data_IF_078192007599
#
_entry.id   IF_078192007599
#
_cell.length_a   1.000
_cell.length_b   1.000
_cell.length_c   1.000
_cell.angle_alpha   90.00
_cell.angle_beta   90.00
_cell.angle_gamma   90.00
#
_symmetry.space_group_name_H-M   'P 1'
#
loop_
_entity.id
_entity.type
_entity.pdbx_description
1 polymer ?
#
# COMPACT_ATOMS: atom_id res chain seq x y z
N UNK A 1 24.32 -4.20 7.19
CA UNK A 1 23.38 -3.20 6.44
C UNK A 1 24.01 -3.07 4.92
N UNK A 2 22.97 -3.13 3.91
CA UNK A 2 22.98 -2.42 2.76
C UNK A 2 21.92 -1.03 2.41
N UNK A 3 22.25 -0.44 1.65
CA UNK A 3 21.19 1.18 1.54
C UNK A 3 20.80 0.46 -0.06
N UNK A 4 19.67 0.19 -0.16
CA UNK A 4 19.16 0.68 -1.33
C UNK A 4 18.54 1.94 -1.72
N UNK A 5 17.91 1.94 -2.84
CA UNK A 5 17.02 3.22 -3.48
C UNK A 5 16.00 3.88 -2.32
N UNK A 6 16.09 4.81 -2.20
CA UNK A 6 14.97 6.09 -1.81
C UNK A 6 15.66 5.93 0.01
N UNK A 7 17.13 5.90 0.06
CA UNK A 7 17.91 5.44 1.67
C UNK A 7 17.46 4.92 2.39
N UNK A 8 17.02 3.06 1.88
CA UNK A 8 15.88 2.14 2.73
C UNK A 8 17.41 1.52 2.99
N UNK A 9 17.53 0.90 3.90
CA UNK A 9 18.35 0.40 5.06
C UNK A 9 17.81 -1.45 5.32
N UNK A 10 18.78 -2.41 4.51
CA UNK A 10 18.14 -3.70 4.24
C UNK A 10 19.96 -4.49 4.63
N UNK A 11 19.58 -5.96 6.21
CA UNK A 11 20.25 -6.53 6.08
C UNK A 11 21.24 -7.12 4.64
N UNK A 12 22.45 -7.44 4.64
CA UNK A 12 23.27 -7.66 3.65
C UNK A 12 22.19 -9.11 3.16
N UNK A 13 22.31 -10.08 4.33
CA UNK A 13 21.46 -11.23 3.74
C UNK A 13 20.30 -10.93 3.23
N UNK A 14 19.31 -10.22 3.20
CA UNK A 14 18.19 -10.02 2.45
C UNK A 14 16.91 -10.82 3.20
N UNK A 15 17.19 -11.65 4.36
CA UNK A 15 16.17 -11.90 5.31
C UNK A 15 16.45 -11.20 6.70
N UNK A 16 14.85 -11.11 6.91
CA UNK A 16 14.78 -10.70 8.14
C UNK A 16 14.55 -11.54 9.35
N UNK A 17 14.90 -12.23 9.22
CA UNK A 17 15.43 -13.55 9.97
C UNK A 17 16.89 -12.64 11.26
N UNK A 18 17.82 -12.27 10.20
CA UNK A 18 18.92 -11.56 10.67
C UNK A 18 18.75 -10.18 11.41
N UNK A 19 17.56 -9.55 10.75
CA UNK A 19 17.18 -8.74 11.90
C UNK A 19 17.02 -9.05 13.47
N UNK A 20 16.14 -10.03 12.71
CA UNK A 20 15.46 -10.41 14.64
C UNK A 20 16.95 -11.43 15.30
N UNK A 21 17.32 -11.91 14.92
CA UNK A 21 18.75 -12.53 16.04
C UNK A 21 19.47 -11.30 16.17
N UNK A 22 19.65 -10.31 15.43
CA UNK A 22 20.94 -9.48 15.74
C UNK A 22 20.18 -8.73 16.72
N UNK A 23 18.55 -8.43 16.92
CA UNK A 23 18.42 -7.38 17.94
C UNK A 23 18.10 -8.59 19.36
N UNK A 24 17.61 -9.91 19.34
CA UNK A 24 17.35 -10.70 20.50
C UNK A 24 18.93 -10.77 21.09
N UNK A 25 19.50 -11.39 20.41
CA UNK A 25 20.95 -11.33 20.95
C UNK A 25 21.71 -10.34 21.65
N UNK A 26 21.06 -8.68 21.12
CA UNK A 26 21.62 -7.49 21.59
C UNK A 26 20.92 -6.95 22.87
N UNK A 27 19.39 -7.62 23.16
CA UNK A 27 18.73 -7.68 24.39
C UNK A 27 19.08 -8.70 24.95
N UNK A 28 19.67 -10.02 25.06
CA UNK A 28 19.96 -10.71 26.07
C UNK A 28 21.56 -10.64 26.28
N UNK A 29 22.60 -9.60 25.45
CA UNK A 29 23.51 -8.95 26.15
C UNK A 29 23.35 -8.11 26.95
N UNK A 30 22.56 -7.10 26.96
CA UNK A 30 21.88 -6.11 28.25
C UNK A 30 20.98 -6.37 29.21
N UNK A 31 20.83 -8.30 29.05
CA UNK A 31 20.15 -8.89 30.39
C UNK A 31 19.03 -8.31 30.52
N UNK A 32 18.09 -7.96 29.30
CA UNK A 32 16.85 -7.93 29.35
C UNK A 32 16.16 -9.10 29.50
N UNK A 33 15.04 -9.14 30.11
CA UNK A 33 14.46 -10.67 30.70
C UNK A 33 13.13 -10.44 29.72
N UNK A 34 12.70 -11.62 28.89
CA UNK A 34 11.96 -11.31 27.58
C UNK A 34 10.66 -12.59 28.26
N UNK A 35 9.43 -12.16 28.61
CA UNK A 35 8.78 -12.83 29.07
C UNK A 35 7.62 -13.25 27.79
N UNK A 36 7.72 -14.61 27.64
CA UNK A 36 6.52 -15.22 26.70
C UNK A 36 5.39 -15.34 27.25
N UNK A 37 4.18 -15.35 26.13
CA UNK A 37 2.55 -15.83 26.55
C UNK A 37 2.37 -14.97 27.70
N UNK A 38 2.55 -14.23 27.87
CA UNK A 38 2.40 -13.32 28.89
C UNK A 38 1.44 -11.44 28.83
N UNK A 39 0.30 -11.96 27.91
CA UNK A 39 -0.29 -10.61 27.25
C UNK A 39 -1.01 -9.18 28.51
N UNK A 40 -0.25 -8.65 28.57
CA UNK A 40 -0.77 -7.31 29.24
C UNK A 40 -2.40 -6.86 29.39
N UNK A 41 -2.45 -6.47 30.46
CA UNK A 41 -4.27 -6.26 30.19
C UNK A 41 -4.57 -4.71 30.47
N UNK A 42 -4.23 -3.88 31.27
CA UNK A 42 -3.80 -2.80 31.64
C UNK A 42 -2.36 -1.98 32.36
N UNK A 43 -2.12 -0.59 31.70
CA UNK A 43 -1.46 0.14 32.61
C UNK A 43 -1.50 0.39 34.11
N UNK A 44 -1.01 0.21 35.42
CA UNK A 44 -1.29 0.43 36.11
C UNK A 44 -0.75 1.90 36.78
N UNK A 45 -1.07 2.84 37.04
CA UNK A 45 -1.33 3.91 37.84
C UNK A 45 -0.76 3.96 39.50
N UNK A 46 0.12 4.84 39.98
CA UNK A 46 0.03 4.95 41.22
C UNK A 46 -1.22 5.76 41.92
N UNK A 47 -1.18 5.08 43.29
CA UNK A 47 -1.81 5.51 44.31
C UNK A 47 -1.21 6.73 44.98
N UNK A 48 -0.49 6.93 45.10
CA UNK A 48 -0.02 7.82 45.70
C UNK A 48 -0.17 9.50 44.55
N UNK A 49 0.30 9.24 43.46
CA UNK A 49 0.34 9.91 42.71
C UNK A 49 -0.40 9.73 41.12
N UNK A 50 -1.68 9.71 41.22
CA UNK A 50 -2.48 9.60 39.50
C UNK A 50 -1.50 10.20 38.27
N UNK A 51 -0.91 11.28 38.64
CA UNK A 51 0.02 11.22 37.44
C UNK A 51 1.22 10.12 37.11
N UNK A 52 1.34 9.73 37.81
CA UNK A 52 2.87 8.61 38.22
C UNK A 52 2.31 6.84 37.43
N UNK A 53 2.37 5.77 36.62
CA UNK A 53 2.61 4.72 35.89
C UNK A 53 3.96 4.33 37.63
N UNK A 54 2.51 2.87 37.85
CA UNK A 54 3.33 2.10 38.93
C UNK A 54 3.32 0.96 38.27
N UNK A 55 3.06 0.68 37.03
CA UNK A 55 3.72 -0.75 36.02
C UNK A 55 2.40 -1.22 35.38
N UNK A 56 2.11 -2.26 35.07
CA UNK A 56 1.66 -3.25 34.45
C UNK A 56 0.90 -4.58 35.16
N UNK A 57 -0.24 -4.90 34.66
CA UNK A 57 -1.30 -6.16 34.64
C UNK A 57 -1.12 -6.82 33.65
N UNK A 58 -0.40 -8.00 34.08
CA UNK A 58 -1.41 -8.71 33.03
C UNK A 58 -2.47 -9.78 33.06
N UNK A 59 -2.82 -10.17 31.89
CA UNK A 59 -4.19 -11.16 31.79
C UNK A 59 -4.15 -12.52 33.03
N UNK A 60 -3.26 -13.07 33.35
CA UNK A 60 -3.39 -13.63 34.34
C UNK A 60 -3.46 -13.26 35.87
N UNK A 61 -3.46 -11.93 35.78
CA UNK A 61 -3.50 -11.29 37.27
C UNK A 61 -2.28 -10.63 37.74
N UNK A 62 -1.21 -11.50 37.21
CA UNK A 62 -0.08 -10.75 37.55
C UNK A 62 0.47 -9.46 37.55
N UNK A 63 1.19 -8.48 38.61
CA UNK A 63 1.61 -7.48 38.34
C UNK A 63 3.18 -7.28 38.07
N UNK A 64 3.48 -6.31 37.50
CA UNK A 64 4.83 -6.02 37.02
C UNK A 64 5.00 -4.94 37.24
N UNK A 65 5.82 -4.12 38.34
CA UNK A 65 5.97 -2.79 38.92
C UNK A 65 7.24 -2.27 38.00
N UNK A 66 7.16 -1.09 37.45
CA UNK A 66 8.45 -0.37 37.11
C UNK A 66 7.65 1.16 37.39
N UNK A 67 8.76 1.90 37.80
CA UNK A 67 8.69 3.22 37.45
C UNK A 67 8.31 4.27 35.95
N UNK A 68 8.79 3.18 35.01
CA UNK A 68 8.60 3.46 33.25
C UNK A 68 8.39 2.40 32.32
N UNK A 69 7.50 3.19 31.76
CA UNK A 69 6.71 1.61 30.82
C UNK A 69 6.92 2.01 29.46
N UNK A 70 7.31 1.52 28.45
CA UNK A 70 7.48 1.69 27.10
C UNK A 70 6.22 1.23 26.32
N UNK A 71 5.35 1.72 25.84
CA UNK A 71 4.18 1.28 25.03
C UNK A 71 4.37 0.59 23.38
N UNK A 72 5.04 -0.52 23.15
CA UNK A 72 5.11 -0.51 21.72
C UNK A 72 4.48 -2.02 21.58
N UNK A 73 3.09 -1.84 21.31
CA UNK A 73 1.90 -2.27 20.91
C UNK A 73 2.13 -2.81 19.60
N UNK A 74 2.63 -1.86 19.01
CA UNK A 74 1.63 -1.81 17.25
C UNK A 74 0.28 -1.39 17.34
N UNK A 75 -0.08 -0.91 15.98
CA UNK A 75 -1.57 -0.36 15.68
C UNK A 75 -2.51 -1.25 15.93
N UNK A 76 -3.33 -1.35 14.60
CA UNK A 76 -4.30 -2.54 14.74
C UNK A 76 -4.04 -3.15 13.15
N UNK A 77 -3.20 -3.16 12.56
CA UNK A 77 -2.59 -3.67 10.96
C UNK A 77 -2.02 -4.94 11.28
N UNK A 78 -1.89 -5.87 10.97
CA UNK A 78 -1.91 -7.48 10.97
C UNK A 78 -2.15 -8.13 12.54
N UNK A 79 -3.41 -7.58 12.79
CA UNK A 79 -3.81 -8.90 14.10
C UNK A 79 -3.11 -10.08 14.40
N UNK A 80 -2.77 -10.86 13.34
CA UNK A 80 -2.39 -11.82 13.80
C UNK A 80 -0.76 -12.03 14.31
N UNK A 81 0.01 -10.44 14.24
CA UNK A 81 1.33 -10.45 14.62
C UNK A 81 1.34 -9.70 16.24
N UNK A 82 0.15 -9.64 16.74
CA UNK A 82 -0.18 -8.98 17.88
C UNK A 82 -0.61 -7.94 17.73
N UNK A 83 -0.76 -7.26 16.95
CA UNK A 83 -0.92 -5.59 16.71
C UNK A 83 -2.50 -5.66 16.67
N UNK A 84 -3.47 -5.40 18.08
CA UNK A 84 -4.51 -5.74 18.46
C UNK A 84 -5.42 -4.13 18.30
N UNK A 85 -4.50 -3.21 18.62
CA UNK A 85 -4.58 -1.87 19.35
C UNK A 85 -5.18 -2.15 20.73
N UNK A 86 -4.42 -2.43 21.55
CA UNK A 86 -4.68 -2.88 22.86
C UNK A 86 -4.27 -1.75 23.82
N UNK A 87 -2.80 -1.48 23.14
CA UNK A 87 -2.44 -0.35 23.59
C UNK A 87 -3.33 1.22 24.01
N UNK A 88 -4.08 1.02 22.56
CA UNK A 88 -4.80 2.54 22.19
C UNK A 88 -5.88 2.58 23.64
N UNK A 89 -6.75 1.23 23.84
CA UNK A 89 -7.77 0.97 24.54
C UNK A 89 -6.76 1.41 26.64
N UNK A 90 -6.01 0.95 26.22
CA UNK A 90 -4.94 1.19 27.72
C UNK A 90 -4.75 2.89 27.78
N UNK A 91 -4.29 3.19 26.76
CA UNK A 91 -3.92 4.85 27.19
C UNK A 91 -5.07 5.52 27.16
N UNK A 92 -6.33 5.39 26.22
CA UNK A 92 -7.46 5.83 26.35
C UNK A 92 -7.99 6.28 28.06
N UNK A 93 -7.93 4.67 28.79
CA UNK A 93 -8.63 4.77 30.15
C UNK A 93 -7.37 5.91 30.88
N UNK A 94 -6.22 5.70 30.46
CA UNK A 94 -4.99 6.61 31.46
C UNK A 94 -5.42 8.25 31.36
N UNK A 95 -6.54 8.80 30.29
CA UNK A 95 -6.74 10.21 29.80
C UNK A 95 -6.04 10.46 28.78
N UNK A 96 -4.95 9.92 27.95
CA UNK A 96 -5.06 10.18 26.33
C UNK A 96 -6.24 10.00 25.43
N UNK A 97 -5.95 10.81 24.57
CA UNK A 97 -6.71 11.28 23.19
C UNK A 97 -5.99 10.63 22.01
N UNK A 98 -6.98 9.61 22.02
CA UNK A 98 -6.90 8.81 21.18
C UNK A 98 -7.73 9.00 19.65
N UNK A 99 -6.72 9.30 18.41
CA UNK A 99 -7.99 9.27 17.10
C UNK A 99 -8.08 8.49 16.24
N UNK A 100 -9.46 7.83 16.36
CA UNK A 100 -9.00 6.42 15.76
C UNK A 100 -8.31 5.66 14.42
N UNK A 101 -7.82 4.41 15.06
CA UNK A 101 -6.81 4.29 14.24
C UNK A 101 -7.73 3.21 12.91
N UNK A 102 -6.95 3.53 11.60
CA UNK A 102 -7.52 3.29 10.54
C UNK A 102 -6.38 2.92 9.78
N UNK A 103 -6.72 1.84 9.17
CA UNK A 103 -5.55 1.25 7.94
C UNK A 103 -5.22 1.85 7.26
N UNK A 104 -4.26 1.88 6.73
CA UNK A 104 -2.82 2.27 5.70
C UNK A 104 -2.49 1.85 5.02
N UNK A 105 -1.73 2.35 3.96
CA UNK A 105 -0.97 1.57 2.79
C UNK A 105 -1.95 0.47 2.80
N UNK A 106 -2.65 0.24 2.27
CA UNK A 106 -3.77 -0.90 2.39
C UNK A 106 -4.17 -0.95 0.29
N UNK A 107 -3.82 -2.36 0.11
CA UNK A 107 -4.41 -2.70 -1.38
C UNK A 107 -5.47 -2.31 -1.80
N UNK A 108 -5.91 -1.93 -2.93
CA UNK A 108 -7.19 -1.53 -3.36
C UNK A 108 -8.56 -2.43 -3.87
N UNK A 109 -9.08 -3.12 -3.68
CA UNK A 109 -10.15 -3.92 -4.14
C UNK A 109 -10.91 -3.09 -5.59
N UNK A 110 -10.86 -3.62 -6.84
CA UNK A 110 -11.55 -2.87 -7.89
C UNK A 110 -12.64 -4.37 -8.50
N UNK A 111 -14.09 -2.86 -9.30
CA UNK A 111 -15.16 -3.57 -9.50
C UNK A 111 -14.56 -4.31 -10.89
N UNK A 112 -13.28 -4.25 -11.82
CA UNK A 112 -13.13 -4.43 -13.36
C UNK A 112 -12.57 -5.97 -13.06
N UNK A 113 -12.94 -6.71 -13.54
CA UNK A 113 -12.85 -8.27 -13.29
C UNK A 113 -11.48 -8.75 -14.48
N UNK A 114 -11.63 -7.38 -16.01
CA UNK A 114 -10.03 -8.14 -16.38
C UNK A 114 -9.16 -7.30 -15.31
N UNK A 115 -9.12 -6.78 -14.36
CA UNK A 115 -8.01 -6.24 -13.39
C UNK A 115 -7.16 -7.74 -12.42
N UNK A 116 -8.20 -8.50 -12.41
CA UNK A 116 -8.34 -9.43 -11.41
C UNK A 116 -7.47 -10.86 -12.32
N UNK A 117 -7.95 -10.57 -13.43
CA UNK A 117 -7.23 -11.70 -14.65
C UNK A 117 -5.39 -11.24 -14.85
N UNK A 118 -5.12 -10.55 -14.32
CA UNK A 118 -3.81 -9.75 -14.42
C UNK A 118 -3.07 -10.16 -13.12
N UNK A 119 -3.31 -11.07 -12.04
CA UNK A 119 -3.17 -11.07 -11.04
C UNK A 119 -0.79 -11.91 -11.33
N UNK A 120 -0.37 -11.28 -10.38
CA UNK A 120 1.16 -11.32 -10.27
C UNK A 120 2.00 -10.06 -11.60
N UNK A 121 0.79 -9.63 -12.30
CA UNK A 121 2.03 -8.12 -13.00
C UNK A 121 1.91 -7.09 -12.36
N UNK A 122 3.59 -6.88 -12.45
CA UNK A 122 3.79 -6.13 -11.91
C UNK A 122 4.49 -4.88 -13.19
N UNK A 123 4.26 -4.11 -12.81
CA UNK A 123 5.06 -2.48 -13.75
C UNK A 123 5.66 -1.91 -13.19
N UNK A 124 6.84 -1.63 -13.31
CA UNK A 124 7.83 -0.76 -12.78
C UNK A 124 7.60 0.57 -12.33
N UNK A 125 6.89 1.66 -13.47
CA UNK A 125 7.04 2.88 -13.60
C UNK A 125 5.59 3.57 -14.03
N UNK A 126 4.67 3.51 -13.23
CA UNK A 126 3.30 4.21 -13.84
C UNK A 126 2.91 5.13 -13.49
N UNK A 127 2.79 5.99 -13.78
CA UNK A 127 1.76 7.15 -13.35
C UNK A 127 0.32 7.46 -13.03
N UNK A 128 0.21 7.36 -12.18
CA UNK A 128 -1.90 7.32 -11.27
C UNK A 128 -2.43 8.04 -11.32
N UNK A 129 -3.51 8.46 -11.70
CA UNK A 129 -3.81 9.66 -11.53
C UNK A 129 -5.54 9.28 -10.95
N UNK A 130 -6.13 9.66 -10.03
CA UNK A 130 -7.41 9.31 -9.12
C UNK A 130 -8.14 10.31 -9.85
N UNK A 131 -9.19 10.03 -9.89
CA UNK A 131 -10.92 10.70 -10.43
C UNK A 131 -11.75 10.73 -9.60
N UNK A 132 -12.24 11.53 -9.05
CA UNK A 132 -13.82 11.25 -8.89
C UNK A 132 -14.84 12.45 -9.52
N UNK A 133 -15.79 11.80 -10.44
CA UNK A 133 -16.48 12.23 -11.56
C UNK A 133 -16.26 12.76 -12.13
N UNK A 134 -15.17 12.80 -13.27
CA UNK A 134 -14.17 12.69 -13.91
C UNK A 134 -13.30 13.92 -13.63
N UNK A 135 -13.26 14.10 -12.49
CA UNK A 135 -12.51 15.71 -11.77
C UNK A 135 -11.23 14.89 -11.19
N UNK A 136 -9.91 15.17 -11.55
CA UNK A 136 -9.02 14.82 -11.17
C UNK A 136 -8.48 14.91 -9.52
N UNK A 137 -8.15 14.41 -8.69
CA UNK A 137 -8.02 14.59 -7.20
C UNK A 137 -6.51 14.70 -7.27
N UNK A 138 -6.18 13.56 -7.73
CA UNK A 138 -4.57 13.60 -6.75
C UNK A 138 -3.58 12.78 -7.88
N UNK A 139 -1.91 12.44 -8.11
CA UNK A 139 -1.39 11.93 -9.05
C UNK A 139 0.21 11.44 -8.51
N UNK A 140 -0.03 10.02 -8.56
CA UNK A 140 1.11 9.59 -7.92
C UNK A 140 2.00 8.45 -9.28
N UNK A 141 3.69 8.27 -9.07
CA UNK A 141 4.06 7.70 -9.84
C UNK A 141 5.11 6.54 -8.72
N UNK A 142 5.08 5.37 -9.92
CA UNK A 142 5.59 4.25 -9.00
C UNK A 142 5.31 2.72 -9.60
N UNK A 143 5.65 1.92 -8.70
CA UNK A 143 5.37 0.10 -8.85
C UNK A 143 4.16 0.06 -8.64
N UNK A 144 3.40 -0.60 -9.73
CA UNK A 144 2.10 -1.09 -9.02
C UNK A 144 2.14 -2.69 -9.68
N UNK A 145 1.01 -3.65 -8.42
CA UNK A 145 1.33 -4.85 -8.23
C UNK A 145 -0.75 -5.38 -9.01
N UNK A 146 -0.56 -5.96 -10.17
CA UNK A 146 -1.90 -6.24 -9.92
C UNK A 146 -2.49 -7.29 -9.29
N UNK A 147 -3.27 -8.15 -8.54
CA UNK A 147 -3.59 -9.13 -7.59
C UNK A 147 -5.06 -9.52 -7.92
N UNK A 148 -5.52 -10.98 -7.56
CA UNK A 148 -6.73 -11.48 -7.55
C UNK A 148 -7.76 -10.56 -7.21
N UNK A 149 -7.74 -9.59 -6.29
CA UNK A 149 -8.72 -8.66 -5.77
C UNK A 149 -8.50 -7.42 -6.66
N UNK A 150 -7.76 -6.71 -7.29
CA UNK A 150 -7.44 -5.85 -7.56
C UNK A 150 -6.24 -5.05 -7.56
N UNK A 151 -5.52 -3.96 -7.28
CA UNK A 151 -4.30 -3.21 -6.85
C UNK A 151 -3.75 -2.95 -6.31
N UNK A 152 -2.46 -3.34 -5.66
CA UNK A 152 -1.73 -3.02 -4.66
C UNK A 152 0.06 -2.52 -5.22
N UNK A 153 0.93 -2.65 -4.67
CA UNK A 153 2.09 -1.85 -4.71
C UNK A 153 2.28 -0.85 -4.31
N UNK A 154 3.58 -0.17 -4.09
CA UNK A 154 4.10 1.24 -3.40
C UNK A 154 3.20 1.88 -3.77
N UNK A 155 2.72 2.41 -4.66
CA UNK A 155 2.30 3.28 -5.56
C UNK A 155 0.76 3.45 -5.28
N UNK A 156 0.39 2.57 -5.05
CA UNK A 156 -1.45 2.25 -4.76
C UNK A 156 -1.08 2.16 -3.50
N UNK A 157 -0.61 1.90 -2.84
CA UNK A 157 -0.42 1.52 -0.86
C UNK A 157 -0.06 3.42 -0.85
N UNK A 158 0.36 3.94 -1.45
CA UNK A 158 0.88 5.20 -0.82
C UNK A 158 -0.83 6.12 -0.51
N UNK A 159 -1.18 5.77 -1.80
CA UNK A 159 -2.44 6.84 -2.86
C UNK A 159 -3.92 6.16 -1.92
N UNK A 160 -3.61 4.98 -0.88
CA UNK A 160 -4.78 3.97 -0.67
C UNK A 160 -5.48 4.56 0.20
N UNK A 161 -4.61 6.06 1.46
CA UNK A 161 -5.81 6.74 2.28
C UNK A 161 -6.37 7.57 1.46
N UNK A 162 -6.34 8.34 0.62
CA UNK A 162 -6.60 9.16 -0.14
C UNK A 162 -7.62 9.07 -1.03
N UNK A 163 -7.60 7.42 -1.82
CA UNK A 163 -8.29 6.74 -2.54
C UNK A 163 -9.64 6.23 -1.44
N UNK A 164 -9.16 6.25 -0.17
CA UNK A 164 -10.19 6.12 0.93
C UNK A 164 -11.48 6.22 1.31
N UNK A 165 -10.57 7.82 1.56
CA UNK A 165 -11.45 8.91 1.38
C UNK A 165 -12.81 9.49 0.22
N UNK A 166 -11.99 9.40 -0.55
CA UNK A 166 -12.73 9.79 -1.96
C UNK A 166 -13.68 9.11 -2.11
N UNK A 167 -13.81 7.48 -1.51
CA UNK A 167 -14.64 6.48 -1.80
C UNK A 167 -15.72 6.67 -1.10
N UNK A 168 -15.62 7.64 -0.05
CA UNK A 168 -17.02 7.52 1.17
C UNK A 168 -17.93 8.78 0.18
N UNK A 169 -17.46 9.50 -0.77
CA UNK A 169 -18.16 10.15 -1.21
C UNK A 169 -18.50 9.74 -2.69
N UNK A 170 -18.32 8.98 -3.11
CA UNK A 170 -18.55 8.14 -5.05
C UNK A 170 -17.66 7.58 -5.43
N UNK A 171 -17.96 7.50 -6.48
CA UNK A 171 -17.25 6.28 -7.58
C UNK A 171 -15.94 6.77 -7.37
N UNK A 172 -14.92 6.22 -7.32
CA UNK A 172 -13.41 6.54 -7.84
C UNK A 172 -12.62 6.06 -9.13
N UNK A 173 -11.98 6.39 -9.90
CA UNK A 173 -11.22 5.90 -11.11
C UNK A 173 -10.04 6.04 -10.91
N UNK A 174 -9.48 5.14 -11.23
CA UNK A 174 -7.90 5.08 -11.30
C UNK A 174 -7.80 4.84 -12.62
N UNK A 175 -7.13 5.83 -12.94
CA UNK A 175 -6.23 5.79 -14.19
C UNK A 175 -4.88 6.04 -14.76
N UNK A 176 -4.03 4.77 -14.95
CA UNK A 176 -3.09 4.37 -15.18
C UNK A 176 -2.60 4.64 -16.58
N UNK A 177 -1.24 5.59 -16.53
CA UNK A 177 -0.67 5.87 -17.69
C UNK A 177 0.81 4.83 -17.60
N UNK A 178 0.49 4.06 -18.51
CA UNK A 178 1.95 3.20 -18.74
C UNK A 178 3.28 3.71 -19.39
N UNK A 179 2.92 4.82 -19.84
CA UNK A 179 3.94 5.17 -20.89
C UNK A 179 4.41 6.76 -19.87
N UNK A 180 4.54 7.01 -18.76
CA UNK A 180 4.95 8.05 -18.29
C UNK A 180 5.97 9.07 -18.79
N UNK A 181 6.73 8.49 -19.52
CA UNK A 181 7.90 9.07 -20.15
C UNK A 181 7.81 9.73 -21.50
N UNK A 182 6.90 9.26 -22.16
CA UNK A 182 6.55 8.99 -23.37
C UNK A 182 5.16 10.26 -23.42
N UNK A 183 5.21 11.68 -24.50
CA UNK A 183 3.73 11.63 -25.13
C UNK A 183 3.25 10.97 -25.71
N UNK A 184 1.67 11.50 -25.82
CA UNK A 184 1.05 11.15 -26.73
C UNK A 184 1.43 11.24 -28.32
N UNK A 185 1.95 11.98 -28.46
CA UNK A 185 3.26 12.15 -29.92
C UNK A 185 3.92 11.29 -30.08
N UNK A 186 4.96 10.95 -29.16
CA UNK A 186 5.70 9.83 -29.39
C UNK A 186 5.26 8.41 -29.14
N UNK A 187 4.32 7.93 -28.27
CA UNK A 187 3.29 6.89 -28.51
C UNK A 187 3.13 6.24 -29.71
N UNK A 188 2.57 7.34 -30.38
CA UNK A 188 1.69 7.30 -31.98
C UNK A 188 2.69 7.13 -32.56
N UNK A 189 3.75 7.65 -32.73
CA UNK A 189 5.19 7.07 -33.33
C UNK A 189 5.40 5.94 -33.55
N UNK A 190 5.59 5.52 -31.94
CA UNK A 190 6.18 4.00 -31.89
C UNK A 190 5.34 2.99 -32.27
N UNK A 191 3.88 3.20 -32.00
CA UNK A 191 2.81 2.37 -32.71
C UNK A 191 2.69 2.35 -33.67
N UNK A 192 3.03 3.02 -34.79
CA UNK A 192 3.28 3.06 -36.45
C UNK A 192 4.30 2.57 -36.45
N UNK A 193 5.45 2.64 -36.23
CA UNK A 193 6.75 1.87 -36.65
C UNK A 193 6.35 0.50 -36.60
N UNK A 194 6.06 -0.23 -35.28
CA UNK A 194 5.32 -1.24 -34.71
C UNK A 194 4.56 -1.75 -35.70
N UNK A 195 3.91 -1.21 -36.31
CA UNK A 195 2.81 -1.40 -36.86
C UNK A 195 3.22 -1.99 -38.74
N UNK A 196 4.09 -1.58 -39.25
CA UNK A 196 4.95 -0.86 -40.37
C UNK A 196 5.58 -2.26 -40.04
N UNK A 197 6.15 -2.78 -39.10
CA UNK A 197 7.07 -3.19 -39.24
C UNK A 197 6.57 -4.94 -39.19
N UNK A 198 5.18 -5.19 -38.85
CA UNK A 198 4.33 -6.20 -37.88
C UNK A 198 2.86 -6.34 -38.81
N UNK A 199 2.73 -5.68 -39.98
CA UNK A 199 1.81 -5.82 -40.38
C UNK A 199 0.62 -6.92 -41.21
N UNK A 200 1.72 -7.99 -40.99
CA UNK A 200 0.78 -9.30 -40.84
C UNK A 200 0.26 -9.89 -39.88
N UNK A 201 0.75 -9.52 -38.77
CA UNK A 201 0.57 -9.62 -37.49
C UNK A 201 -0.97 -9.27 -36.58
N UNK A 202 -1.29 -10.05 -35.74
CA UNK A 202 -2.36 -9.39 -34.85
C UNK A 202 -2.13 -8.50 -34.00
N UNK A 203 -2.99 -7.34 -33.85
CA UNK A 203 -2.94 -6.39 -32.93
C UNK A 203 -2.25 -6.46 -31.66
N UNK A 204 -3.31 -7.67 -30.85
CA UNK A 204 -2.72 -8.09 -29.27
C UNK A 204 -1.12 -8.22 -29.40
N UNK A 205 -0.43 -9.07 -30.38
CA UNK A 205 0.56 -9.72 -30.78
C UNK A 205 1.71 -8.57 -30.97
N UNK A 206 1.23 -7.82 -31.42
CA UNK A 206 2.30 -6.27 -31.80
C UNK A 206 1.99 -5.69 -30.78
N UNK A 207 1.24 -5.42 -29.72
CA UNK A 207 1.19 -4.82 -28.67
C UNK A 207 1.95 -5.68 -27.67
N UNK A 208 2.34 -6.80 -27.67
CA UNK A 208 3.16 -7.50 -26.42
C UNK A 208 4.52 -7.24 -27.06
N UNK A 209 5.00 -6.66 -27.64
CA UNK A 209 6.41 -5.87 -27.83
C UNK A 209 6.77 -5.00 -27.17
N UNK A 210 5.40 -4.01 -26.25
CA UNK A 210 5.86 -3.04 -25.64
C UNK A 210 5.33 -3.18 -24.24
N UNK A 211 4.26 -3.70 -24.02
CA UNK A 211 3.71 -3.99 -22.91
C UNK A 211 3.78 -5.89 -22.69
N UNK A 212 2.96 -6.20 -21.74
CA UNK A 212 3.00 -7.79 -21.25
C UNK A 212 1.74 -8.52 -21.73
N UNK A 213 1.99 -9.39 -22.26
CA UNK A 213 0.94 -10.39 -23.38
C UNK A 213 -0.21 -10.01 -22.67
N UNK A 214 -0.47 -10.54 -21.08
CA UNK A 214 -1.75 -10.49 -20.87
C UNK A 214 -2.98 -8.92 -20.69
N UNK A 215 -1.49 -8.10 -20.41
CA UNK A 215 -2.10 -6.65 -20.28
C UNK A 215 -1.98 -5.99 -21.88
N UNK A 216 -1.77 -6.45 -23.06
CA UNK A 216 -2.00 -5.87 -24.75
C UNK A 216 -3.13 -7.00 -24.55
N UNK A 217 -3.81 -7.86 -24.06
CA UNK A 217 -4.96 -8.43 -24.37
C UNK A 217 -5.96 -7.39 -23.49
N UNK A 218 -6.03 -7.22 -22.43
CA UNK A 218 -6.90 -6.57 -21.92
C UNK A 218 -7.27 -4.59 -22.70
N UNK A 219 -6.15 -4.34 -22.79
CA UNK A 219 -5.90 -2.89 -23.45
C UNK A 219 -6.54 -3.10 -25.48
N UNK A 220 -6.11 -3.98 -26.02
CA UNK A 220 -7.29 -4.55 -27.28
C UNK A 220 -9.13 -4.35 -26.91
N UNK A 221 -8.73 -5.59 -25.58
CA UNK A 221 -10.67 -5.47 -25.05
C UNK A 221 -11.26 -3.81 -24.66
N UNK A 222 -10.59 -2.99 -23.90
CA UNK A 222 -11.13 -1.88 -23.81
C UNK A 222 -10.98 -1.28 -24.96
N UNK A 223 -10.04 -1.05 -26.03
CA UNK A 223 -9.62 -0.26 -27.01
C UNK A 223 -11.35 -0.28 -28.48
N UNK A 224 -12.13 -1.70 -27.64
CA UNK A 224 -12.98 -2.09 -28.74
C UNK A 224 -12.44 -2.34 -30.29
N UNK A 225 -11.75 -2.90 -30.33
CA UNK A 225 -11.00 -3.06 -31.51
C UNK A 225 -11.00 -4.30 -31.75
N UNK A 226 -11.45 -4.84 -32.93
CA UNK A 226 -11.58 -6.34 -33.25
C UNK A 226 -9.99 -7.20 -32.80
N UNK A 227 -9.97 -7.52 -31.92
CA UNK A 227 -8.59 -8.45 -31.47
C UNK A 227 -7.72 -9.30 -32.52
N UNK A 228 -8.55 -9.98 -33.91
CA UNK A 228 -8.29 -10.16 -34.54
C UNK A 228 -7.52 -9.98 -35.94
N UNK A 229 -7.87 -8.60 -35.55
CA UNK A 229 -7.65 -7.75 -36.53
C UNK A 229 -6.17 -7.09 -37.02
N UNK A 230 -5.69 -7.71 -37.83
CA UNK A 230 -4.09 -7.34 -38.11
C UNK A 230 -3.67 -5.81 -38.30
N UNK A 231 -2.31 -5.80 -37.98
CA UNK A 231 -1.59 -4.51 -38.02
C UNK A 231 -1.89 -3.18 -39.31
N UNK A 232 -1.73 -3.97 -40.70
CA UNK A 232 -2.08 -3.28 -41.59
C UNK A 232 -3.37 -2.76 -41.81
N UNK A 233 -4.37 -3.22 -40.91
CA UNK A 233 -5.59 -2.69 -41.10
C UNK A 233 -6.24 -1.89 -39.78
N UNK A 234 -5.40 -1.82 -39.31
CA UNK A 234 -5.65 -0.27 -38.19
C UNK A 234 -5.59 0.92 -38.93
N UNK A 235 -6.42 1.46 -38.20
CA UNK A 235 -6.77 2.97 -38.86
C UNK A 235 -6.12 3.92 -38.12
N UNK A 236 -6.20 5.30 -38.36
CA UNK A 236 -5.62 6.37 -37.64
C UNK A 236 -5.99 6.94 -36.16
N UNK A 237 -7.67 6.45 -36.68
CA UNK A 237 -8.58 6.83 -35.17
C UNK A 237 -8.56 5.74 -34.39
N UNK A 238 -8.19 4.35 -35.09
CA UNK A 238 -7.98 3.47 -33.82
C UNK A 238 -6.60 3.11 -33.14
N UNK A 239 -5.44 3.59 -33.91
CA UNK A 239 -4.36 3.75 -33.61
C UNK A 239 -4.21 4.94 -32.34
N UNK A 240 -4.83 5.97 -32.20
CA UNK A 240 -4.89 7.35 -31.38
C UNK A 240 -5.82 6.46 -30.55
N UNK A 241 -6.63 6.13 -30.62
CA UNK A 241 -7.91 5.27 -29.49
C UNK A 241 -6.68 4.35 -28.45
N UNK A 242 -6.03 3.70 -29.38
CA UNK A 242 -5.15 2.86 -28.77
C UNK A 242 -3.79 3.70 -27.46
N UNK A 243 -3.50 5.26 -28.03
CA UNK A 243 -2.42 5.98 -27.62
C UNK A 243 -3.59 5.83 -26.22
N UNK A 244 -4.84 6.55 -26.53
CA UNK A 244 -5.42 7.21 -25.14
C UNK A 244 -5.43 6.06 -24.07
N UNK A 245 -5.67 4.72 -24.55
CA UNK A 245 -6.01 4.03 -23.43
C UNK A 245 -4.70 3.44 -22.59
N UNK A 246 -3.55 3.65 -23.53
CA UNK A 246 -2.29 3.32 -22.96
C UNK A 246 -1.60 4.54 -22.31
N UNK A 247 -2.16 5.56 -21.99
CA UNK A 247 -1.64 6.93 -21.51
C UNK A 247 -3.00 6.76 -20.08
N UNK A 248 -4.36 5.96 -20.31
CA UNK A 248 -5.47 6.25 -19.19
C UNK A 248 -6.32 5.46 -18.93
N UNK A 249 -5.68 3.66 -19.15
CA UNK A 249 -6.11 2.88 -18.55
C UNK A 249 -7.17 3.36 -17.17
N UNK A 250 -8.46 3.19 -17.60
CA UNK A 250 -9.60 3.41 -16.48
C UNK A 250 -9.79 2.15 -15.62
N UNK A 251 -9.58 2.22 -14.31
CA UNK A 251 -9.95 0.98 -13.35
C UNK A 251 -10.77 1.64 -12.43
N UNK A 252 -12.02 1.19 -11.61
CA UNK A 252 -13.04 1.45 -10.75
C UNK A 252 -12.81 1.12 -9.69
N UNK A 253 -11.97 2.02 -8.66
CA UNK A 253 -12.01 1.41 -7.31
C UNK A 253 -12.97 0.64 -6.68
N UNK A 254 -13.61 -0.07 -5.44
CA UNK A 254 -14.45 -0.64 -5.00
C UNK A 254 -14.12 -0.38 -3.48
N UNK A 255 -13.28 -0.97 -2.92
CA UNK A 255 -12.85 -0.37 -1.41
C UNK A 255 -11.47 -0.76 -1.59
N UNK A 256 -11.04 0.02 -0.20
CA UNK A 256 -9.99 -0.71 0.75
C UNK A 256 -10.14 -2.38 1.18
N UNK A 257 -9.30 -2.93 1.19
CA UNK A 257 -8.88 -4.41 1.91
C UNK A 257 -8.86 -4.06 3.45
N UNK A 258 -9.22 -5.09 4.02
CA UNK A 258 -9.36 -5.06 5.64
C UNK A 258 -7.86 -4.57 6.50
N UNK A 259 -8.24 -4.32 7.73
CA UNK A 259 -6.90 -4.49 8.78
C UNK A 259 -5.68 -5.51 8.53
N UNK A 260 -6.31 -6.52 8.41
CA UNK A 260 -5.65 -8.03 8.11
C UNK A 260 -4.57 -7.90 6.52
N UNK A 261 -4.73 -7.03 5.92
CA UNK A 261 -4.02 -6.17 4.91
C UNK A 261 -3.68 -5.76 4.71
N UNK A 262 -3.96 -4.55 5.40
CA UNK A 262 -2.89 -3.19 6.01
C UNK A 262 -1.42 -3.32 6.37
N UNK A 263 -0.72 -2.75 5.95
CA UNK A 263 0.95 -2.83 6.54
C UNK A 263 0.92 -1.62 7.60
N UNK A 264 0.24 -0.15 7.44
CA UNK A 264 0.65 0.33 8.81
C UNK A 264 -0.96 1.04 9.05
N UNK A 265 -1.06 1.55 10.38
CA UNK A 265 -2.25 1.61 10.89
C UNK A 265 -1.84 3.92 10.88
N UNK A 266 -2.84 4.34 10.30
CA UNK A 266 -3.36 6.37 10.66
C UNK A 266 -3.73 6.25 12.04
N UNK A 267 -3.49 7.18 12.98
CA UNK A 267 -3.83 7.54 13.87
C UNK A 267 -3.85 6.94 15.21
N UNK A 268 -4.07 6.87 16.04
CA UNK A 268 -3.26 6.43 17.49
C UNK A 268 -3.21 7.66 18.51
N UNK A 269 -2.65 8.13 19.48
CA UNK A 269 -2.23 9.14 20.43
C UNK A 269 -2.12 10.29 19.74
N UNK A 270 -3.17 11.03 20.37
CA UNK A 270 -2.56 12.60 19.68
C UNK A 270 -1.21 13.08 19.52
N UNK A 271 -0.83 13.66 19.16
CA UNK A 271 0.52 13.56 18.94
C UNK A 271 0.81 14.90 19.79
N UNK A 272 -0.16 16.00 20.09
CA UNK A 272 -0.12 17.28 21.19
C UNK A 272 0.54 16.70 22.87
N UNK A 273 -0.23 15.05 22.79
CA UNK A 273 0.16 14.66 24.05
C UNK A 273 1.71 14.12 24.27
N UNK A 274 2.77 14.24 23.24
CA UNK A 274 3.93 13.26 23.70
C UNK A 274 4.57 14.24 22.93
N UNK A 275 5.90 14.31 23.56
CA UNK A 275 6.91 14.80 23.78
C UNK A 275 7.87 13.95 22.54
N UNK A 276 7.93 14.64 21.67
CA UNK A 276 8.66 14.09 20.38
C UNK A 276 10.16 14.07 20.78
N UNK A 277 10.89 15.06 21.32
CA UNK A 277 12.45 14.36 21.60
C UNK A 277 12.81 13.49 22.64
N UNK A 278 11.44 12.96 23.58
CA UNK A 278 11.89 12.15 24.93
C UNK A 278 10.84 10.63 24.45
N UNK A 279 10.13 10.94 23.33
CA UNK A 279 8.74 9.66 23.02
C UNK A 279 8.40 9.63 24.46
N UNK A 280 8.28 10.45 25.44
CA UNK A 280 7.40 10.70 26.67
C UNK A 280 6.20 11.03 26.41
N UNK A 281 4.97 10.74 27.42
CA UNK A 281 3.37 11.33 27.38
C UNK A 281 3.77 12.80 28.28
N UNK A 282 2.71 13.77 28.06
CA UNK A 282 2.74 14.85 28.25
C UNK A 282 1.94 15.15 29.32
#
# INVERSE_FOLDING_TARGET
>A
TKIENEQRVFPVSDSARTVFDALFKYSKKHKVEIILNSPAAQILISKDDKSEISGVKLKSGKEILARKVIIATGGISRPETGSTGDGFAWLRKIGHTIIEPTPSLVPIEVKDDWVKKLASLSLADIKITTLQNEVKQDTGRGKILFTHFGLSGPAILNMSKDIGELLKYGEVTISLDIFPSQDHGMLNAKLQEIFKERQNKKLKNSLSAIIPSALASAVVELSKINPEKQCNGITREERLALVDILKNIPIRADKLLGSDKAIVSSGGVSLDEVDFKTMSSR
#
